data_IF_402328598420
#
_entry.id   IF_402328598420
#
_cell.length_a   1.000
_cell.length_b   1.000
_cell.length_c   1.000
_cell.angle_alpha   90.00
_cell.angle_beta   90.00
_cell.angle_gamma   90.00
#
_symmetry.space_group_name_H-M   'P 1'
#
loop_
_entity.id
_entity.type
_entity.pdbx_description
1 polymer ?
#
# COMPACT_ATOMS: atom_id res chain seq x y z
N UNK A 1 30.92 11.31 -9.48
CA UNK A 1 29.65 10.29 -9.45
C UNK A 1 29.91 10.38 -11.31
N UNK A 2 30.45 9.04 -11.45
CA UNK A 2 30.35 8.54 -13.08
C UNK A 2 28.98 8.52 -13.49
N UNK A 3 28.43 8.93 -14.66
CA UNK A 3 27.43 8.47 -15.78
C UNK A 3 26.83 6.88 -15.16
N UNK A 4 27.91 5.98 -14.95
CA UNK A 4 27.09 4.52 -14.53
C UNK A 4 26.58 4.58 -13.11
N UNK A 5 26.94 5.23 -12.32
CA UNK A 5 27.16 5.40 -10.85
C UNK A 5 25.69 5.98 -10.39
N UNK A 6 25.31 7.14 -11.53
CA UNK A 6 23.65 7.77 -11.59
C UNK A 6 22.63 6.93 -11.70
N UNK A 7 22.78 6.20 -12.82
CA UNK A 7 22.13 5.39 -13.32
C UNK A 7 21.75 4.36 -12.75
N UNK A 8 22.88 3.58 -12.13
CA UNK A 8 22.16 2.29 -10.99
C UNK A 8 21.53 2.79 -10.18
N UNK A 9 22.05 4.23 -9.45
CA UNK A 9 21.29 4.27 -8.31
C UNK A 9 19.86 4.52 -8.26
N UNK A 10 19.61 5.45 -9.50
CA UNK A 10 18.01 5.65 -10.37
C UNK A 10 17.06 4.39 -10.51
N UNK A 11 17.78 3.46 -10.86
CA UNK A 11 17.59 2.21 -11.30
C UNK A 11 16.94 1.33 -9.73
N UNK A 12 18.35 1.41 -9.10
CA UNK A 12 17.96 0.82 -7.57
C UNK A 12 16.56 1.43 -6.61
N UNK A 13 17.06 3.02 -6.76
CA UNK A 13 15.38 3.36 -5.87
C UNK A 13 14.16 3.38 -6.78
N UNK A 14 13.85 3.13 -8.08
CA UNK A 14 12.83 3.28 -8.97
C UNK A 14 12.37 1.25 -8.16
N UNK A 15 13.36 0.28 -8.49
CA UNK A 15 13.08 -0.86 -7.92
C UNK A 15 12.25 -1.16 -6.41
N UNK A 16 13.13 -0.48 -5.27
CA UNK A 16 12.67 -0.17 -4.74
C UNK A 16 11.54 0.33 -3.99
N UNK A 17 11.08 1.48 -4.50
CA UNK A 17 9.98 2.17 -4.15
C UNK A 17 8.32 1.19 -5.16
N UNK A 18 9.07 0.97 -6.42
CA UNK A 18 8.05 -0.13 -6.98
C UNK A 18 7.96 -1.16 -5.76
N UNK A 19 8.71 -2.02 -5.52
CA UNK A 19 8.70 -3.39 -3.95
C UNK A 19 8.11 -2.72 -3.31
N UNK A 20 8.53 -1.58 -2.51
CA UNK A 20 7.26 -0.90 -1.69
C UNK A 20 6.19 -0.97 -1.42
N UNK A 21 5.62 -0.20 -2.75
CA UNK A 21 4.05 -0.03 -3.31
C UNK A 21 3.38 -1.45 -3.20
N UNK A 22 4.40 -2.36 -3.45
CA UNK A 22 3.71 -4.02 -3.76
C UNK A 22 3.36 -4.34 -2.48
N UNK A 23 3.96 -4.31 -1.37
CA UNK A 23 4.36 -4.90 -0.33
C UNK A 23 3.20 -3.85 0.52
N UNK A 24 2.75 -2.57 0.45
CA UNK A 24 1.89 -1.94 0.67
C UNK A 24 0.14 -2.13 0.16
N UNK A 25 0.80 -2.81 -0.97
CA UNK A 25 -0.72 -3.92 -1.83
C UNK A 25 -1.33 -4.66 -1.22
N UNK A 26 -0.10 -5.74 -0.83
CA UNK A 26 -0.18 -7.15 -0.21
C UNK A 26 -0.72 -6.75 1.58
N UNK A 27 -0.20 -5.95 2.33
CA UNK A 27 -0.98 -5.18 3.48
C UNK A 27 -2.50 -4.72 3.16
N UNK A 28 -3.03 -3.79 2.16
CA UNK A 28 -4.28 -3.84 1.97
C UNK A 28 -4.80 -4.81 2.14
N UNK A 29 -5.06 -5.98 0.69
CA UNK A 29 -5.27 -7.15 0.52
C UNK A 29 -5.78 -7.93 1.99
N UNK A 30 -4.71 -7.86 2.76
CA UNK A 30 -4.83 -8.72 4.45
C UNK A 30 -5.71 -8.24 4.96
N UNK A 31 -5.75 -6.69 4.83
CA UNK A 31 -6.89 -5.87 5.66
C UNK A 31 -8.17 -5.94 5.30
N UNK A 32 -8.48 -5.98 4.23
CA UNK A 32 -9.64 -6.28 3.39
C UNK A 32 -10.39 -7.62 3.13
N UNK A 33 -9.21 -8.54 3.97
CA UNK A 33 -9.42 -9.77 4.04
C UNK A 33 -10.95 -9.78 5.87
N UNK A 34 -9.23 -9.33 6.07
CA UNK A 34 -10.09 -9.05 7.85
C UNK A 34 -10.83 -8.51 7.89
N UNK A 35 -11.26 -6.99 7.14
CA UNK A 35 -12.29 -6.66 7.21
C UNK A 35 -13.70 -7.26 6.71
N UNK A 36 -13.69 -8.17 6.09
CA UNK A 36 -14.87 -9.13 4.96
C UNK A 36 -15.01 -9.85 6.09
N UNK A 37 -14.07 -10.34 7.14
CA UNK A 37 -14.14 -11.39 7.99
C UNK A 37 -15.20 -11.05 9.00
N UNK A 38 -14.67 -9.76 9.13
CA UNK A 38 -15.31 -9.19 10.57
C UNK A 38 -17.21 -8.67 9.95
N UNK A 39 -17.70 -8.35 8.27
CA UNK A 39 -18.71 -7.99 8.10
C UNK A 39 -19.62 -9.54 8.17
N UNK A 40 -18.62 -11.18 7.75
CA UNK A 40 -19.66 -11.87 8.16
C UNK A 40 -19.80 -12.10 9.24
N UNK A 41 -18.87 -12.02 10.31
CA UNK A 41 -19.55 -12.03 11.63
C UNK A 41 -20.69 -11.06 12.04
N UNK A 42 -20.45 -10.18 11.77
CA UNK A 42 -22.03 -9.09 12.06
C UNK A 42 -22.67 -9.87 11.57
N UNK A 43 -23.08 -9.52 10.16
CA UNK A 43 -24.16 -10.50 9.05
C UNK A 43 -24.90 -11.73 9.94
N UNK A 44 -23.97 -13.20 10.15
CA UNK A 44 -24.57 -13.99 10.95
C UNK A 44 -24.95 -13.67 12.34
N UNK A 45 -24.14 -13.34 13.59
CA UNK A 45 -24.66 -13.03 14.68
C UNK A 45 -25.44 -11.89 15.34
N UNK A 46 -25.63 -10.95 14.48
CA UNK A 46 -26.03 -9.79 14.96
C UNK A 46 -27.16 -10.01 16.40
N UNK A 47 -27.95 -11.10 15.81
CA UNK A 47 -28.62 -11.49 16.76
C UNK A 47 -28.86 -12.15 17.80
N UNK A 48 -27.47 -13.04 17.39
CA UNK A 48 -27.25 -14.39 18.82
C UNK A 48 -26.72 -14.24 19.45
N UNK A 49 -25.29 -13.49 19.20
CA UNK A 49 -24.37 -13.70 19.89
C UNK A 49 -23.69 -12.08 19.93
N UNK A 50 -23.49 -11.89 21.28
CA UNK A 50 -22.85 -10.53 21.18
C UNK A 50 -21.56 -10.77 21.06
N UNK A 51 -20.93 -11.67 22.14
CA UNK A 51 -19.40 -11.57 21.87
C UNK A 51 -18.84 -11.59 20.88
N UNK A 52 -20.08 -12.35 19.61
CA UNK A 52 -19.13 -12.25 17.61
C UNK A 52 -19.62 -11.10 16.99
N UNK A 53 -20.69 -10.51 17.22
CA UNK A 53 -21.25 -9.21 17.23
C UNK A 53 -20.21 -8.17 17.22
N UNK A 54 -19.46 -8.04 18.96
CA UNK A 54 -18.79 -7.00 18.95
C UNK A 54 -17.07 -7.46 18.29
N UNK A 55 -16.64 -8.83 18.28
CA UNK A 55 -15.55 -9.00 17.41
C UNK A 55 -15.25 -8.95 15.50
N UNK A 56 -16.77 -9.24 15.26
CA UNK A 56 -16.98 -8.46 13.77
C UNK A 56 -17.02 -6.90 13.72
N UNK A 57 -17.83 -6.16 14.70
CA UNK A 57 -17.35 -4.65 14.64
C UNK A 57 -16.08 -4.06 14.46
N UNK A 58 -14.75 -4.96 15.43
CA UNK A 58 -13.83 -4.46 15.94
C UNK A 58 -13.05 -4.86 14.79
N UNK A 59 -12.75 -6.05 14.32
CA UNK A 59 -12.56 -6.67 12.74
C UNK A 59 -12.79 -5.71 11.58
N UNK A 60 -13.74 -5.30 11.33
CA UNK A 60 -14.47 -4.12 10.58
C UNK A 60 -13.96 -3.07 10.63
N UNK A 61 -14.03 -2.51 11.83
CA UNK A 61 -12.80 -1.14 11.60
C UNK A 61 -11.82 -1.35 11.82
N UNK A 62 -11.00 -1.98 12.11
CA UNK A 62 -9.67 -2.43 12.04
C UNK A 62 -8.83 -2.41 10.82
N UNK A 63 -9.96 -2.88 9.71
CA UNK A 63 -9.40 -3.23 8.60
C UNK A 63 -10.06 -2.19 7.26
N UNK A 64 -10.67 -1.24 7.73
CA UNK A 64 -11.25 -0.47 7.00
C UNK A 64 -10.04 1.17 6.85
N UNK A 65 -10.13 1.27 8.25
CA UNK A 65 -9.43 2.35 8.80
C UNK A 65 -7.79 1.54 8.35
N UNK A 66 -7.01 0.31 8.24
CA UNK A 66 -5.69 -0.27 8.15
C UNK A 66 -5.71 0.19 6.31
N UNK A 67 -7.02 -0.22 5.78
CA UNK A 67 -7.09 0.52 4.64
C UNK A 67 -6.61 1.46 3.66
N UNK A 68 -7.68 2.25 4.75
CA UNK A 68 -7.46 4.06 4.31
C UNK A 68 -6.07 4.54 4.43
N UNK A 69 -5.29 3.89 5.21
CA UNK A 69 -4.17 4.38 5.96
C UNK A 69 -3.41 3.90 4.69
N UNK A 70 -3.65 1.94 4.22
CA UNK A 70 -2.22 1.90 2.90
C UNK A 70 -2.54 1.90 1.19
N UNK A 71 -3.69 2.45 1.42
CA UNK A 71 -4.23 2.86 0.27
C UNK A 71 -4.08 4.52 0.09
N UNK A 72 -3.86 5.34 1.01
CA UNK A 72 -3.20 6.53 0.57
C UNK A 72 -1.44 6.50 1.05
N UNK A 73 -0.67 5.51 2.02
CA UNK A 73 0.79 5.13 1.05
C UNK A 73 0.66 4.92 0.03
N UNK A 74 0.07 3.67 -0.68
CA UNK A 74 0.36 3.22 -2.04
C UNK A 74 -0.14 4.68 -3.22
N UNK A 75 -1.08 5.61 -2.60
CA UNK A 75 -1.64 6.98 -3.44
C UNK A 75 -0.16 7.42 -3.61
N UNK A 76 0.82 7.97 -2.20
CA UNK A 76 1.90 8.54 -2.31
C UNK A 76 2.82 8.18 -2.74
N UNK A 77 3.14 6.70 -2.44
CA UNK A 77 3.91 5.96 -3.01
C UNK A 77 4.15 6.27 -4.74
N UNK A 78 3.21 5.90 -5.07
CA UNK A 78 2.78 6.10 -6.71
C UNK A 78 2.96 7.61 -7.32
N UNK A 79 3.11 8.43 -6.61
CA UNK A 79 3.46 9.77 -7.00
C UNK A 79 4.76 10.06 -6.64
N UNK A 80 5.42 9.40 -5.30
CA UNK A 80 6.85 9.53 -5.41
C UNK A 80 7.74 8.97 -6.26
N UNK A 81 7.35 7.45 -7.00
CA UNK A 81 7.98 7.17 -7.86
C UNK A 81 8.04 7.71 -9.35
N UNK A 82 6.91 8.28 -9.85
CA UNK A 82 6.98 9.40 -10.51
C UNK A 82 7.76 10.13 -10.76
N UNK A 83 8.21 11.05 -9.44
CA UNK A 83 9.07 12.31 -9.57
C UNK A 83 10.50 11.41 -9.50
N UNK A 84 10.51 10.46 -9.13
CA UNK A 84 11.86 9.55 -9.52
C UNK A 84 12.14 9.28 -10.71
N UNK A 85 11.08 8.94 -11.71
CA UNK A 85 11.47 8.78 -12.95
C UNK A 85 11.19 9.56 -13.68
N UNK A 86 10.70 10.78 -13.40
CA UNK A 86 10.99 11.98 -14.33
C UNK A 86 12.10 12.58 -13.81
N UNK A 87 12.60 12.72 -13.05
CA UNK A 87 14.07 13.31 -12.85
C UNK A 87 15.24 12.26 -13.23
N UNK A 88 14.87 11.33 -13.09
CA UNK A 88 16.16 10.17 -13.84
C UNK A 88 15.80 10.89 -15.49
N UNK A 89 14.72 10.78 -16.04
CA UNK A 89 14.56 10.83 -17.23
C UNK A 89 15.32 12.27 -17.98
N UNK A 90 14.94 13.49 -16.72
CA UNK A 90 15.40 15.01 -17.23
C UNK A 90 17.22 15.06 -17.11
N UNK A 91 17.60 14.18 -16.54
CA UNK A 91 19.05 13.67 -15.93
C UNK A 91 19.32 12.69 -17.36
N UNK A 92 19.02 12.01 -17.55
CA UNK A 92 19.60 11.36 -19.31
C UNK A 92 19.19 12.60 -20.39
N UNK A 93 19.02 13.20 -20.26
CA UNK A 93 18.35 14.12 -21.37
C UNK A 93 19.35 15.18 -21.39
N UNK A 94 19.90 15.24 -20.05
CA UNK A 94 21.23 16.67 -19.73
C UNK A 94 22.33 15.82 -20.50
N UNK A 95 22.38 14.36 -20.08
CA UNK A 95 23.76 13.73 -19.98
C UNK A 95 24.00 13.19 -21.76
N UNK A 96 22.98 13.70 -22.62
CA UNK A 96 23.15 13.15 -23.94
C UNK A 96 23.60 14.28 -24.77
#
# INVERSE_FOLDING_TARGET
>A
MTEQELIQGYETEIHYQKHMIENLGRWFSLFFAIASIGLVLIYLFHETNLLALIAGIVLALLGILSMLVFGYGIYRGRLNLQKVIDDFEAKLKLAR
#
